data_IF_403447495934
#
_entry.id   IF_403447495934
#
_cell.length_a   1.000
_cell.length_b   1.000
_cell.length_c   1.000
_cell.angle_alpha   90.00
_cell.angle_beta   90.00
_cell.angle_gamma   90.00
#
_symmetry.space_group_name_H-M   'P 1'
#
loop_
_entity.id
_entity.type
_entity.pdbx_description
1 polymer ?
#
# COMPACT_ATOMS: atom_id res chain seq x y z
N UNK A 1 41.38 -26.00 10.51
CA UNK A 1 41.26 -25.12 9.05
C UNK A 1 42.40 -24.18 9.34
N UNK A 2 43.54 -23.76 8.36
CA UNK A 2 44.29 -22.44 7.96
C UNK A 2 43.79 -22.03 6.95
N UNK A 3 43.12 -20.72 6.91
CA UNK A 3 43.32 -20.01 5.65
C UNK A 3 43.79 -19.05 5.68
N UNK A 4 44.57 -19.17 4.41
CA UNK A 4 45.66 -18.11 3.74
C UNK A 4 44.85 -16.58 2.84
N UNK A 5 45.22 -15.86 3.13
CA UNK A 5 44.76 -14.62 2.51
C UNK A 5 45.72 -13.82 1.30
N UNK A 6 45.09 -13.97 0.49
CA UNK A 6 45.85 -13.42 -1.01
C UNK A 6 46.15 -12.11 -0.92
N UNK A 7 47.08 -11.20 -1.26
CA UNK A 7 47.17 -9.77 -1.28
C UNK A 7 47.16 -9.13 -2.54
N UNK A 8 46.20 -7.85 -2.49
CA UNK A 8 46.05 -7.26 -3.49
C UNK A 8 47.50 -5.93 -3.94
N UNK A 9 47.62 -6.29 -5.04
CA UNK A 9 49.16 -5.24 -5.73
C UNK A 9 48.21 -3.87 -5.86
N UNK A 10 48.57 -2.70 -5.32
CA UNK A 10 48.12 -1.38 -6.16
C UNK A 10 49.12 -0.91 -6.57
N UNK A 11 48.63 -0.20 -7.85
CA UNK A 11 49.70 0.33 -8.88
C UNK A 11 49.55 1.87 -8.48
N UNK A 12 50.25 2.93 -8.30
CA UNK A 12 50.28 4.10 -7.99
C UNK A 12 50.15 5.00 -8.92
N UNK A 13 50.24 5.18 -9.85
CA UNK A 13 50.15 6.69 -10.86
C UNK A 13 48.41 7.19 -11.26
N UNK A 14 48.16 7.89 -10.16
CA UNK A 14 47.20 9.12 -10.70
C UNK A 14 46.76 9.55 -9.37
N UNK A 15 47.27 11.14 -9.67
CA UNK A 15 47.21 11.76 -8.51
C UNK A 15 47.39 13.56 -9.06
N UNK A 16 46.08 14.30 -9.66
CA UNK A 16 46.33 15.47 -9.95
C UNK A 16 46.72 16.44 -8.74
N UNK A 17 47.27 17.63 -9.24
CA UNK A 17 48.24 18.72 -9.01
C UNK A 17 47.31 19.70 -7.70
N UNK A 18 47.65 19.99 -6.77
CA UNK A 18 47.18 20.97 -5.55
C UNK A 18 46.56 21.85 -5.96
N UNK A 19 46.36 22.89 -6.96
CA UNK A 19 45.97 23.84 -7.62
C UNK A 19 44.40 23.80 -7.38
N UNK A 20 43.79 22.58 -7.73
CA UNK A 20 42.57 23.00 -7.53
C UNK A 20 41.63 22.82 -5.93
N UNK A 21 42.50 22.54 -4.97
CA UNK A 21 42.31 22.45 -3.96
C UNK A 21 41.61 23.98 -3.04
N UNK A 22 42.41 24.66 -3.34
CA UNK A 22 42.29 26.63 -2.90
C UNK A 22 41.36 27.50 -3.61
N UNK A 23 40.95 26.43 -4.51
CA UNK A 23 39.82 27.45 -4.88
C UNK A 23 38.25 27.26 -4.51
N UNK A 24 38.13 25.79 -3.42
CA UNK A 24 36.75 25.82 -3.10
C UNK A 24 36.72 26.06 -1.64
N UNK A 25 37.68 26.85 -0.77
CA UNK A 25 38.00 27.41 0.64
C UNK A 25 37.17 28.85 1.11
N UNK A 26 37.12 29.73 -0.49
CA UNK A 26 36.51 30.99 0.26
C UNK A 26 35.54 31.60 -0.87
N UNK A 27 34.34 31.39 -0.39
CA UNK A 27 33.24 32.46 0.13
C UNK A 27 31.86 31.95 1.37
N UNK A 28 31.43 32.82 1.74
CA UNK A 28 30.81 32.79 2.79
C UNK A 28 29.41 33.49 2.99
N UNK A 29 28.37 32.56 4.17
CA UNK A 29 27.59 33.35 4.77
C UNK A 29 26.71 32.77 6.10
N UNK A 30 26.94 32.53 6.59
CA UNK A 30 25.60 31.83 7.63
C UNK A 30 24.78 32.60 8.46
N UNK A 31 23.46 32.51 7.82
CA UNK A 31 22.39 33.21 8.87
C UNK A 31 21.51 32.42 8.85
N UNK A 32 21.19 31.87 9.80
CA UNK A 32 19.69 31.38 10.26
C UNK A 32 19.50 30.30 11.73
N UNK A 33 20.30 31.11 12.56
CA UNK A 33 20.36 30.71 13.89
C UNK A 33 18.54 30.35 13.79
N UNK A 34 18.28 30.22 14.09
CA UNK A 34 16.38 29.43 14.61
C UNK A 34 15.73 28.76 13.99
N UNK A 35 15.80 27.36 13.90
CA UNK A 35 14.69 26.67 13.54
C UNK A 35 14.71 25.00 14.11
N UNK A 36 15.78 24.55 14.55
CA UNK A 36 16.01 23.30 14.77
C UNK A 36 16.18 22.71 16.75
N UNK A 37 16.07 23.81 18.00
CA UNK A 37 15.48 23.94 18.57
C UNK A 37 14.10 22.90 19.82
N UNK A 38 12.86 22.75 18.82
CA UNK A 38 11.85 22.87 18.93
C UNK A 38 11.02 21.40 18.52
N UNK A 39 11.71 20.52 17.88
CA UNK A 39 11.60 19.02 17.36
C UNK A 39 12.28 17.88 17.77
N UNK A 40 12.58 18.21 19.10
CA UNK A 40 13.70 17.06 19.72
C UNK A 40 12.96 16.73 20.90
N UNK A 41 11.93 16.84 21.02
CA UNK A 41 11.66 16.54 22.69
C UNK A 41 10.17 16.21 23.01
N UNK A 42 9.26 15.39 21.71
CA UNK A 42 8.50 14.39 21.42
C UNK A 42 8.26 13.08 21.11
N UNK A 43 9.65 12.56 21.33
CA UNK A 43 9.56 10.98 20.66
C UNK A 43 9.74 9.85 22.22
N UNK A 44 9.06 9.65 22.90
CA UNK A 44 9.28 8.92 23.69
C UNK A 44 7.50 9.10 24.70
N UNK A 45 6.63 7.16 23.81
CA UNK A 45 5.53 7.39 24.61
C UNK A 45 4.75 7.04 24.09
N UNK A 46 4.54 5.78 22.81
CA UNK A 46 3.38 5.20 22.21
C UNK A 46 3.41 4.46 20.70
N UNK A 47 4.25 4.03 20.87
CA UNK A 47 4.40 2.66 19.12
C UNK A 47 3.94 1.56 19.69
N UNK A 48 3.01 1.11 19.74
CA UNK A 48 1.64 0.10 19.79
C UNK A 48 2.07 -0.35 18.36
N UNK A 49 2.88 -1.13 18.29
CA UNK A 49 3.14 -2.01 16.54
C UNK A 49 2.18 -3.11 16.49
N UNK A 50 1.20 -3.05 15.60
CA UNK A 50 -0.04 -4.02 15.59
C UNK A 50 1.04 -5.43 14.10
N UNK A 51 2.30 -6.04 15.21
CA UNK A 51 2.46 -7.00 14.35
C UNK A 51 1.96 -7.88 14.98
N UNK A 52 0.54 -8.38 15.02
CA UNK A 52 -0.12 -9.68 15.09
C UNK A 52 -1.71 -10.00 14.52
N UNK A 53 -1.61 -10.75 13.79
CA UNK A 53 -3.10 -11.18 12.88
C UNK A 53 -3.21 -12.43 13.90
N UNK A 54 -4.10 -12.46 14.92
CA UNK A 54 -4.84 -13.41 15.57
C UNK A 54 -5.98 -13.89 14.91
N UNK A 55 -5.77 -15.07 14.68
CA UNK A 55 -6.61 -16.14 13.72
C UNK A 55 -6.97 -16.16 15.15
N UNK A 56 -7.87 -15.65 15.51
CA UNK A 56 -8.97 -16.54 16.08
C UNK A 56 -9.79 -17.48 15.63
N UNK A 57 -9.44 -19.11 16.04
CA UNK A 57 -10.47 -20.18 15.62
C UNK A 57 -11.75 -19.66 16.63
N UNK A 58 -12.77 -19.27 15.13
CA UNK A 58 -14.47 -19.37 15.34
C UNK A 58 -14.88 -20.60 15.51
N UNK A 59 -14.87 -21.19 16.26
CA UNK A 59 -15.87 -22.57 16.62
C UNK A 59 -16.74 -21.53 17.28
N UNK A 60 -17.75 -21.74 16.55
CA UNK A 60 -19.07 -21.22 17.01
C UNK A 60 -19.95 -21.29 15.90
N UNK A 61 -20.65 -23.02 15.67
CA UNK A 61 -21.67 -22.78 15.38
C UNK A 61 -22.89 -21.88 15.35
N UNK A 62 -23.29 -21.60 13.95
CA UNK A 62 -25.22 -21.17 14.61
C UNK A 62 -25.99 -22.13 14.70
N UNK A 63 -26.43 -22.25 15.88
CA UNK A 63 -27.51 -22.91 16.08
C UNK A 63 -28.93 -23.17 14.94
N UNK A 64 -29.42 -24.08 14.53
CA UNK A 64 -30.86 -24.38 13.93
C UNK A 64 -31.74 -23.78 14.40
N UNK A 65 -31.97 -22.48 13.94
CA UNK A 65 -33.23 -21.97 13.78
C UNK A 65 -34.20 -22.47 12.27
N UNK A 66 -34.26 -23.24 12.47
CA UNK A 66 -35.50 -24.08 11.65
C UNK A 66 -36.54 -24.58 12.01
N UNK A 67 -37.37 -23.21 12.05
CA UNK A 67 -38.95 -23.15 12.34
C UNK A 67 -39.68 -22.18 11.62
N UNK A 68 -39.77 -22.77 10.19
CA UNK A 68 -40.63 -22.02 9.32
C UNK A 68 -41.27 -23.40 8.32
N UNK A 69 -42.18 -24.10 8.42
CA UNK A 69 -42.52 -24.90 7.46
C UNK A 69 -43.69 -24.07 6.74
N UNK A 70 -43.26 -23.72 5.35
CA UNK A 70 -44.02 -23.45 4.99
C UNK A 70 -44.79 -24.64 4.16
N UNK A 71 -46.42 -24.91 3.66
CA UNK A 71 -46.98 -25.90 3.70
C UNK A 71 -46.34 -26.24 2.18
N UNK A 72 -45.73 -27.43 2.17
CA UNK A 72 -46.39 -28.46 1.25
C UNK A 72 -45.66 -28.38 -0.60
N UNK A 73 -44.82 -27.53 -0.66
CA UNK A 73 -43.83 -27.48 -2.00
C UNK A 73 -43.57 -28.88 -2.82
N UNK A 74 -43.35 -30.07 -1.47
CA UNK A 74 -43.44 -31.51 -2.16
C UNK A 74 -44.52 -31.97 -2.08
N UNK A 75 -45.62 -31.71 -1.66
CA UNK A 75 -46.95 -31.97 -2.40
C UNK A 75 -47.61 -31.88 -3.60
N UNK A 76 -47.27 -30.14 -3.87
CA UNK A 76 -47.49 -29.16 -4.88
C UNK A 76 -46.74 -30.23 -6.36
N UNK A 77 -45.45 -30.38 -6.06
CA UNK A 77 -44.68 -31.36 -6.93
C UNK A 77 -45.64 -32.43 -7.31
N UNK A 78 -45.85 -33.50 -6.13
CA UNK A 78 -46.67 -34.93 -6.36
C UNK A 78 -47.50 -34.48 -7.36
N UNK A 79 -48.54 -33.23 -7.06
CA UNK A 79 -49.78 -33.08 -8.31
C UNK A 79 -49.16 -32.71 -9.72
N UNK A 80 -48.43 -31.81 -9.43
CA UNK A 80 -47.89 -31.79 -10.91
C UNK A 80 -47.43 -32.57 -11.63
N UNK A 81 -46.47 -33.77 -11.05
CA UNK A 81 -46.32 -35.02 -11.19
C UNK A 81 -47.33 -35.90 -12.04
N UNK A 82 -48.61 -36.03 -11.42
CA UNK A 82 -49.87 -36.15 -11.97
C UNK A 82 -50.54 -36.20 -13.01
N UNK A 83 -50.24 -34.72 -13.28
CA UNK A 83 -50.76 -34.23 -14.36
C UNK A 83 -49.72 -33.65 -16.01
N UNK A 84 -48.31 -34.13 -15.45
CA UNK A 84 -47.43 -33.90 -16.67
C UNK A 84 -45.90 -34.57 -16.27
N UNK A 85 -44.72 -34.09 -16.77
CA UNK A 85 -44.08 -34.67 -16.34
C UNK A 85 -42.83 -33.82 -15.95
N UNK A 86 -42.35 -34.07 -14.39
CA UNK A 86 -41.78 -32.37 -13.79
C UNK A 86 -40.04 -32.75 -13.48
N UNK A 87 -39.37 -31.86 -14.06
CA UNK A 87 -37.98 -32.20 -13.53
C UNK A 87 -37.59 -30.93 -13.07
N UNK A 88 -36.48 -31.20 -11.83
CA UNK A 88 -36.05 -29.92 -10.76
C UNK A 88 -34.87 -30.11 -10.92
N UNK A 89 -34.00 -28.83 -11.33
CA UNK A 89 -32.31 -28.24 -11.18
C UNK A 89 -32.30 -27.53 -10.13
N UNK A 90 -31.81 -28.04 -8.87
CA UNK A 90 -31.61 -27.07 -7.82
C UNK A 90 -33.27 -26.77 -7.33
N UNK A 91 -32.87 -25.49 -7.34
CA UNK A 91 -34.56 -24.21 -6.71
C UNK A 91 -35.62 -24.79 -8.35
N UNK A 92 -34.92 -24.50 -9.16
CA UNK A 92 -35.97 -24.70 -10.33
C UNK A 92 -36.68 -25.58 -11.24
N UNK A 93 -38.23 -25.73 -10.73
CA UNK A 93 -38.98 -26.45 -11.32
C UNK A 93 -39.49 -26.53 -13.32
N UNK A 94 -39.06 -27.66 -13.59
CA UNK A 94 -39.41 -27.78 -15.12
C UNK A 94 -40.84 -28.32 -15.01
N UNK A 95 -42.35 -28.10 -15.53
CA UNK A 95 -43.00 -28.66 -15.61
C UNK A 95 -43.53 -28.90 -17.20
N UNK A 96 -43.63 -30.03 -18.20
CA UNK A 96 -44.70 -30.09 -19.29
C UNK A 96 -45.65 -30.98 -19.17
N UNK A 97 -46.89 -30.23 -19.33
CA UNK A 97 -48.17 -30.81 -19.16
C UNK A 97 -48.43 -32.00 -20.33
N UNK A 98 -48.84 -33.43 -19.96
CA UNK A 98 -49.17 -34.38 -20.82
C UNK A 98 -50.13 -34.31 -22.46
N UNK A 99 -50.62 -33.41 -22.10
CA UNK A 99 -51.48 -32.45 -23.08
C UNK A 99 -51.79 -30.81 -23.18
N UNK A 100 -50.77 -30.44 -23.47
CA UNK A 100 -50.89 -28.73 -23.32
C UNK A 100 -51.58 -28.10 -24.32
N UNK A 101 -51.18 -28.87 -25.37
CA UNK A 101 -53.14 -28.04 -26.53
C UNK A 101 -54.39 -28.42 -25.87
N UNK A 102 -54.41 -29.42 -25.21
CA UNK A 102 -55.58 -29.45 -24.91
C UNK A 102 -56.28 -28.30 -23.49
N UNK A 103 -54.91 -28.53 -22.57
CA UNK A 103 -55.02 -26.87 -21.57
C UNK A 103 -55.03 -25.78 -21.82
N UNK A 104 -54.39 -25.37 -23.27
CA UNK A 104 -54.43 -24.14 -23.20
C UNK A 104 -56.11 -23.98 -23.98
N UNK A 105 -56.43 -24.86 -25.04
CA UNK A 105 -57.97 -24.81 -25.32
C UNK A 105 -58.90 -24.38 -24.31
N UNK A 106 -58.74 -25.05 -23.20
CA UNK A 106 -59.85 -25.02 -21.64
C UNK A 106 -59.43 -23.88 -20.81
N UNK A 107 -58.19 -22.81 -20.93
CA UNK A 107 -57.26 -22.37 -20.46
C UNK A 107 -58.03 -20.72 -20.83
N UNK A 108 -58.49 -21.07 -22.49
CA UNK A 108 -58.74 -19.87 -23.15
C UNK A 108 -60.70 -19.63 -23.27
N UNK A 109 -60.69 -17.93 -22.44
CA UNK A 109 -62.23 -17.90 -22.47
C UNK A 109 -63.31 -18.35 -23.41
N UNK A 110 -64.22 -19.30 -23.02
CA UNK A 110 -64.95 -19.70 -24.08
C UNK A 110 -66.01 -18.47 -24.55
N UNK A 111 -65.71 -17.60 -25.63
CA UNK A 111 -66.79 -16.86 -26.20
C UNK A 111 -67.65 -17.91 -26.43
N UNK A 112 -69.13 -17.90 -26.39
CA UNK A 112 -70.27 -18.58 -26.71
C UNK A 112 -70.60 -18.00 -28.13
N UNK A 113 -70.58 -18.82 -29.04
CA UNK A 113 -70.78 -18.66 -30.10
C UNK A 113 -72.13 -18.07 -30.38
N UNK A 114 -73.12 -16.97 -30.21
CA UNK A 114 -74.49 -16.68 -30.33
C UNK A 114 -74.38 -15.03 -29.98
N UNK A 115 -74.10 -14.15 -30.14
CA UNK A 115 -74.76 -12.64 -29.77
C UNK A 115 -73.25 -11.59 -30.24
N UNK A 116 -73.38 -11.11 -31.45
CA UNK A 116 -73.01 -9.94 -31.80
C UNK A 116 -73.79 -9.57 -33.46
N UNK A 117 -74.67 -8.27 -32.92
CA UNK A 117 -75.29 -7.88 -34.11
C UNK A 117 -74.25 -7.38 -35.09
N UNK A 118 -74.25 -7.71 -36.33
CA UNK A 118 -73.74 -7.22 -37.73
C UNK A 118 -73.96 -6.17 -37.96
N UNK A 119 -72.58 -5.27 -38.20
CA UNK A 119 -73.12 -4.29 -38.20
C UNK A 119 -71.59 -3.84 -39.96
N UNK A 120 -72.49 -3.49 -40.96
CA UNK A 120 -72.02 -3.31 -42.95
C UNK A 120 -70.54 -2.53 -42.31
N UNK A 121 -69.58 -2.70 -42.73
CA UNK A 121 -68.18 -1.51 -42.75
C UNK A 121 -66.95 -2.94 -42.49
N UNK A 122 -66.14 -3.28 -43.88
CA UNK A 122 -65.15 -3.78 -43.51
C UNK A 122 -64.26 -2.95 -43.60
N UNK A 123 -62.65 -3.30 -42.96
CA UNK A 123 -61.71 -3.37 -42.84
C UNK A 123 -60.68 -3.37 -41.59
N UNK A 124 -60.26 -4.27 -41.63
CA UNK A 124 -59.14 -4.46 -40.70
C UNK A 124 -58.45 -3.12 -39.79
N UNK A 125 -59.31 -3.38 -38.29
CA UNK A 125 -58.15 -3.21 -37.16
C UNK A 125 -59.48 -3.70 -36.08
N UNK A 126 -58.85 -5.00 -35.59
CA UNK A 126 -60.20 -5.78 -34.50
C UNK A 126 -59.88 -4.51 -33.32
N UNK A 127 -60.98 -3.99 -33.03
CA UNK A 127 -60.90 -3.24 -31.86
C UNK A 127 -60.76 -4.02 -30.90
N UNK A 128 -58.83 -4.29 -30.19
CA UNK A 128 -58.37 -4.57 -29.37
C UNK A 128 -59.40 -5.14 -28.13
N UNK A 129 -60.38 -6.23 -28.11
CA UNK A 129 -60.50 -7.50 -27.48
C UNK A 129 -59.93 -8.15 -26.83
N UNK A 130 -58.68 -8.35 -27.52
CA UNK A 130 -57.53 -8.96 -26.73
C UNK A 130 -56.98 -7.60 -25.62
N UNK A 131 -56.37 -6.67 -25.72
CA UNK A 131 -56.57 -5.50 -24.83
C UNK A 131 -57.41 -5.42 -24.24
N UNK A 132 -58.42 -5.56 -24.24
CA UNK A 132 -59.73 -5.62 -22.83
C UNK A 132 -59.66 -6.85 -22.21
N UNK A 133 -59.55 -7.99 -22.88
CA UNK A 133 -59.07 -9.01 -22.28
C UNK A 133 -58.01 -8.99 -21.30
N UNK A 134 -56.94 -8.61 -22.24
CA UNK A 134 -55.51 -8.45 -21.36
C UNK A 134 -54.96 -7.81 -20.51
N UNK A 135 -56.11 -6.21 -20.49
CA UNK A 135 -55.93 -5.73 -19.78
C UNK A 135 -56.50 -6.42 -18.00
N UNK A 136 -55.47 -6.79 -17.08
CA UNK A 136 -55.89 -7.07 -15.44
C UNK A 136 -56.13 -5.55 -15.48
N UNK A 137 -57.52 -5.95 -14.52
CA UNK A 137 -57.61 -4.49 -13.81
C UNK A 137 -56.51 -3.92 -12.77
N UNK A 138 -55.38 -3.71 -13.40
CA UNK A 138 -54.53 -3.35 -12.65
C UNK A 138 -54.71 -2.68 -12.02
N UNK A 139 -54.76 -2.43 -10.28
CA UNK A 139 -55.17 -1.35 -9.84
C UNK A 139 -54.40 0.02 -9.88
N UNK A 140 -55.40 0.82 -9.98
CA UNK A 140 -54.82 2.40 -10.79
C UNK A 140 -53.55 2.66 -9.61
N UNK A 141 -52.45 2.42 -10.70
CA UNK A 141 -51.13 2.84 -10.01
C UNK A 141 -51.04 4.32 -9.22
N UNK A 142 -50.75 4.05 -7.99
CA UNK A 142 -51.10 5.56 -7.23
C UNK A 142 -49.34 6.38 -7.82
N UNK A 143 -49.77 7.55 -8.36
CA UNK A 143 -49.01 8.36 -9.07
C UNK A 143 -48.18 8.77 -7.67
N UNK A 144 -48.33 9.23 -6.60
CA UNK A 144 -47.97 8.95 -5.23
C UNK A 144 -46.48 8.77 -4.81
N UNK A 145 -47.09 7.56 -5.07
CA UNK A 145 -46.01 6.39 -4.23
C UNK A 145 -44.93 6.27 -5.38
N UNK A 146 -45.47 6.31 -6.73
CA UNK A 146 -44.23 6.65 -8.13
C UNK A 146 -43.15 7.47 -7.58
N UNK A 147 -43.40 8.86 -7.36
CA UNK A 147 -42.60 10.29 -7.13
C UNK A 147 -42.10 9.95 -6.66
N UNK A 148 -42.77 9.59 -5.01
CA UNK A 148 -41.64 9.10 -4.38
C UNK A 148 -40.74 8.31 -4.40
N UNK A 149 -40.81 7.20 -5.31
CA UNK A 149 -39.53 6.39 -5.15
C UNK A 149 -38.81 6.62 -6.53
N UNK A 150 -39.29 7.80 -7.66
CA UNK A 150 -37.87 8.28 -7.87
C UNK A 150 -37.56 9.67 -7.12
N UNK A 151 -37.90 9.66 -6.32
CA UNK A 151 -37.75 10.85 -5.64
C UNK A 151 -36.73 9.86 -4.58
N UNK A 152 -36.66 9.02 -4.22
CA UNK A 152 -35.64 8.30 -2.98
C UNK A 152 -34.71 7.64 -4.21
N UNK A 153 -34.97 7.80 -5.31
CA UNK A 153 -34.22 6.80 -6.29
C UNK A 153 -32.67 7.60 -6.80
N UNK A 154 -33.70 9.29 -7.11
CA UNK A 154 -32.68 10.33 -7.34
C UNK A 154 -31.33 10.51 -5.96
N UNK A 155 -32.42 10.48 -4.85
CA UNK A 155 -31.32 10.86 -3.60
C UNK A 155 -30.33 9.54 -3.39
N UNK A 156 -30.40 8.71 -3.60
CA UNK A 156 -29.57 7.34 -3.57
C UNK A 156 -28.51 7.31 -4.69
N UNK A 157 -28.84 8.06 -6.07
CA UNK A 157 -27.83 8.15 -6.90
C UNK A 157 -27.32 9.05 -6.58
N UNK A 158 -26.99 10.13 -6.21
CA UNK A 158 -26.50 11.24 -5.75
C UNK A 158 -25.66 11.14 -4.27
N UNK A 159 -26.26 10.05 -3.64
CA UNK A 159 -25.73 10.01 -2.14
C UNK A 159 -24.44 8.78 -2.81
N UNK A 160 -24.27 8.14 -3.88
CA UNK A 160 -23.80 7.29 -4.61
C UNK A 160 -22.37 7.94 -4.89
N UNK A 161 -22.92 8.57 -5.94
CA UNK A 161 -22.30 9.50 -6.93
C UNK A 161 -21.14 10.71 -5.16
N UNK A 162 -22.00 11.47 -4.99
CA UNK A 162 -20.74 11.81 -3.78
C UNK A 162 -19.90 10.76 -2.81
N UNK A 163 -20.18 9.77 -2.71
CA UNK A 163 -19.25 8.35 -2.33
C UNK A 163 -18.36 8.34 -2.69
N UNK A 164 -18.98 8.32 -4.48
CA UNK A 164 -17.47 7.97 -5.11
C UNK A 164 -16.69 8.82 -5.59
N UNK A 165 -17.17 9.79 -5.78
CA UNK A 165 -16.19 11.30 -5.74
C UNK A 165 -14.92 11.06 -4.21
N UNK A 166 -15.83 10.80 -3.30
CA UNK A 166 -15.28 11.17 -2.02
C UNK A 166 -14.25 10.28 -2.06
N UNK A 167 -14.60 8.61 -2.38
CA UNK A 167 -13.24 7.82 -2.58
C UNK A 167 -12.31 8.07 -3.43
N UNK A 168 -12.36 8.64 -4.53
CA UNK A 168 -11.73 9.04 -5.58
C UNK A 168 -10.43 9.99 -4.82
N UNK A 169 -11.37 10.72 -4.38
CA UNK A 169 -10.35 12.16 -3.70
C UNK A 169 -9.24 11.28 -2.40
N UNK A 170 -10.24 10.21 -1.45
CA UNK A 170 -8.86 9.44 -0.84
C UNK A 170 -8.02 9.16 -1.11
N UNK A 171 -8.13 8.31 -2.60
CA UNK A 171 -7.32 7.17 -3.25
C UNK A 171 -6.47 7.91 -3.69
N UNK A 172 -6.70 9.24 -4.42
CA UNK A 172 -5.75 10.31 -4.89
C UNK A 172 -4.69 10.44 -3.85
N UNK A 173 -5.59 10.77 -2.77
CA UNK A 173 -4.09 11.43 -1.50
C UNK A 173 -3.42 10.41 -1.08
N UNK A 174 -4.02 9.16 -0.84
CA UNK A 174 -2.98 8.33 -0.44
C UNK A 174 -2.21 7.44 -0.97
N UNK A 175 -2.78 7.46 -2.81
CA UNK A 175 -1.44 7.93 -3.91
C UNK A 175 -0.39 8.49 -3.51
N UNK A 176 -1.09 9.78 -3.42
CA UNK A 176 0.27 11.02 -3.60
C UNK A 176 1.01 10.69 -2.51
N UNK A 177 0.43 10.32 -1.11
CA UNK A 177 1.52 10.40 0.07
C UNK A 177 2.55 8.74 -0.46
N UNK A 178 1.91 7.78 -0.61
CA UNK A 178 3.04 6.92 -1.10
C UNK A 178 4.13 7.32 -1.86
N UNK A 179 3.90 7.93 -2.79
CA UNK A 179 4.75 8.42 -3.59
C UNK A 179 5.80 9.27 -3.29
N UNK A 180 4.81 10.25 -2.39
CA UNK A 180 6.00 11.31 -1.14
C UNK A 180 6.93 10.40 0.21
N UNK A 181 6.17 9.32 0.20
CA UNK A 181 6.77 8.22 1.51
C UNK A 181 8.03 7.59 0.25
N UNK A 182 8.40 7.14 -0.62
CA UNK A 182 9.21 6.49 -1.47
C UNK A 182 10.14 7.74 -2.11
N UNK A 183 9.72 8.76 -2.36
CA UNK A 183 10.64 10.05 -2.53
C UNK A 183 11.52 10.39 -1.18
N UNK A 184 10.78 10.55 -0.29
CA UNK A 184 11.51 10.68 0.53
C UNK A 184 12.56 9.44 1.09
N UNK A 185 12.11 8.09 0.62
CA UNK A 185 12.78 7.40 1.27
C UNK A 185 13.87 7.38 0.35
N UNK A 186 14.05 7.41 -0.76
CA UNK A 186 14.99 7.65 -1.80
C UNK A 186 16.17 8.76 -1.41
N UNK A 187 15.74 9.58 -1.66
CA UNK A 187 16.33 10.77 -1.02
C UNK A 187 17.02 10.64 -0.04
N UNK A 188 16.59 10.33 1.07
CA UNK A 188 17.60 10.01 2.62
C UNK A 188 18.39 8.83 2.34
N UNK A 189 18.05 7.70 1.72
CA UNK A 189 19.55 6.93 0.87
C UNK A 189 20.33 7.50 0.22
N UNK A 190 19.78 8.40 -0.92
CA UNK A 190 21.00 9.15 -2.01
C UNK A 190 21.68 9.77 -0.85
N UNK A 191 21.28 10.61 0.07
CA UNK A 191 21.60 11.81 0.94
C UNK A 191 22.71 10.90 2.07
N UNK A 192 22.53 9.76 2.59
CA UNK A 192 23.18 9.04 3.22
C UNK A 192 24.55 8.50 2.40
N UNK A 193 24.07 8.11 0.98
CA UNK A 193 25.63 7.18 0.32
C UNK A 193 26.08 8.92 -0.13
N UNK A 194 26.05 9.98 -0.06
CA UNK A 194 26.86 10.90 -0.70
C UNK A 194 27.45 10.98 0.88
N UNK A 195 27.00 10.94 2.33
CA UNK A 195 28.03 11.27 3.13
C UNK A 195 28.71 10.38 4.13
N UNK A 196 28.32 9.23 3.25
CA UNK A 196 29.34 8.03 3.65
C UNK A 196 30.54 8.02 2.40
N UNK A 197 30.22 8.62 1.31
CA UNK A 197 31.22 9.07 0.24
C UNK A 197 32.65 9.82 0.79
N UNK A 198 31.47 10.62 0.95
CA UNK A 198 32.58 12.32 1.94
C UNK A 198 33.48 11.38 3.42
N UNK A 199 32.71 10.85 4.47
CA UNK A 199 33.23 10.35 5.19
C UNK A 199 34.48 9.43 4.25
N UNK A 200 34.50 8.69 3.63
CA UNK A 200 34.87 7.83 2.84
C UNK A 200 36.37 8.64 2.30
N UNK A 201 36.34 9.50 1.41
CA UNK A 201 37.25 11.23 1.37
C UNK A 201 37.91 10.77 2.68
N UNK A 202 37.39 11.62 3.19
CA UNK A 202 38.21 12.55 4.46
C UNK A 202 38.81 11.67 5.42
N UNK A 203 38.83 9.98 5.50
CA UNK A 203 39.51 9.00 6.04
C UNK A 203 40.99 9.11 5.25
N UNK A 204 40.71 9.01 4.20
CA UNK A 204 42.15 9.11 2.66
C UNK A 204 42.44 10.36 3.37
N UNK A 205 41.98 11.28 3.25
CA UNK A 205 42.72 12.23 3.75
C UNK A 205 43.52 12.62 4.63
N UNK A 206 42.70 12.38 5.87
CA UNK A 206 43.49 11.77 7.27
C UNK A 206 44.34 10.86 7.40
N UNK A 207 44.35 10.11 6.70
CA UNK A 207 45.63 9.21 6.36
C UNK A 207 46.80 9.58 5.48
N UNK A 208 46.64 10.25 5.10
CA UNK A 208 47.92 11.02 3.99
C UNK A 208 48.09 12.40 5.02
N UNK A 209 47.47 13.32 5.53
CA UNK A 209 47.99 13.72 6.75
C UNK A 209 48.61 13.07 8.20
N UNK A 210 48.27 12.16 8.24
CA UNK A 210 49.07 11.00 9.33
C UNK A 210 50.33 10.98 9.13
N UNK A 211 50.68 10.69 7.47
CA UNK A 211 51.96 10.13 7.44
C UNK A 211 52.52 11.40 7.23
N UNK A 212 52.27 12.55 6.40
CA UNK A 212 52.51 13.87 6.35
C UNK A 212 53.55 14.28 7.80
N UNK A 213 52.30 14.03 8.79
CA UNK A 213 52.91 14.28 10.42
C UNK A 213 54.13 13.33 10.89
N UNK A 214 53.57 12.35 10.59
CA UNK A 214 54.75 11.74 11.08
C UNK A 214 56.55 11.93 10.85
N UNK A 215 55.90 12.28 8.93
CA UNK A 215 57.44 12.46 8.01
C UNK A 215 58.21 13.69 8.83
N UNK A 216 57.10 14.77 9.42
CA UNK A 216 57.55 16.06 9.86
C UNK A 216 58.42 15.61 11.29
N UNK A 217 57.81 14.76 11.83
CA UNK A 217 58.28 14.79 13.85
C UNK A 217 59.46 14.41 13.19
N UNK A 218 60.32 13.65 12.31
CA UNK A 218 61.10 12.86 12.44
C UNK A 218 62.57 13.66 12.71
N UNK A 219 62.99 15.42 12.55
CA UNK A 219 63.49 15.78 13.04
C UNK A 219 63.53 16.09 14.84
N UNK A 220 62.41 16.18 15.22
CA UNK A 220 62.31 16.28 16.81
C UNK A 220 62.79 15.11 17.21
N UNK A 221 62.72 13.82 16.93
CA UNK A 221 62.94 12.70 17.75
C UNK A 221 64.72 12.99 17.44
N UNK A 222 65.24 13.62 15.95
CA UNK A 222 66.71 13.53 16.01
C UNK A 222 67.03 14.56 17.42
N UNK A 223 66.69 15.43 17.45
CA UNK A 223 67.29 16.63 18.43
C UNK A 223 66.68 15.81 19.86
N UNK A 224 65.88 15.10 19.96
CA UNK A 224 65.79 14.13 21.42
C UNK A 224 66.98 13.12 21.54
N UNK A 225 67.50 12.87 20.51
CA UNK A 225 68.64 11.80 21.17
C UNK A 225 69.94 12.36 20.93
N UNK A 226 69.58 13.47 20.55
CA UNK A 226 71.12 14.54 19.89
C UNK A 226 71.28 15.08 22.04
N UNK A 227 70.25 15.72 22.37
CA UNK A 227 70.05 16.11 23.68
C UNK A 227 69.99 14.91 24.52
N UNK A 228 70.00 13.54 24.49
CA UNK A 228 70.01 12.69 25.72
C UNK A 228 71.57 12.04 25.77
N UNK A 229 72.46 12.10 24.25
CA UNK A 229 73.66 12.21 23.86
C UNK A 229 74.55 12.69 24.94
N UNK A 230 74.23 14.06 24.53
CA UNK A 230 75.00 15.04 25.65
C UNK A 230 74.99 15.56 26.72
N UNK A 231 73.52 14.58 27.53
CA UNK A 231 73.99 14.45 28.77
C UNK A 231 74.18 13.32 29.31
N UNK A 232 75.08 12.42 28.47
CA UNK A 232 75.50 11.18 28.70
C UNK A 232 76.84 11.67 28.74
N UNK A 233 77.39 12.32 28.17
CA UNK A 233 78.38 12.70 27.72
C UNK A 233 79.20 13.74 28.90
N UNK A 234 77.86 14.40 28.81
CA UNK A 234 78.37 15.78 30.07
C UNK A 234 78.64 14.50 31.40
N UNK A 235 77.52 13.69 31.60
CA UNK A 235 77.57 12.98 33.00
C UNK A 235 78.79 12.14 33.45
N UNK A 236 79.30 11.57 31.93
CA UNK A 236 80.53 10.55 32.47
C UNK A 236 81.63 11.57 32.30
N UNK A 237 81.86 12.66 31.86
CA UNK A 237 82.71 14.16 32.41
C UNK A 237 83.01 14.08 33.74
N UNK A 238 81.62 14.38 34.18
CA UNK A 238 81.53 14.64 35.56
C UNK A 238 82.01 13.81 36.37
N UNK A 239 81.50 12.43 36.17
CA UNK A 239 81.73 11.22 37.12
C UNK A 239 83.30 10.83 36.42
N UNK A 240 84.15 10.97 35.36
CA UNK A 240 85.38 11.02 35.54
C UNK A 240 86.10 11.72 36.21
N UNK A 241 85.56 13.43 36.25
CA UNK A 241 86.49 14.53 36.63
C UNK A 241 85.97 14.13 38.60
N UNK A 242 85.24 13.49 39.08
CA UNK A 242 84.75 13.35 40.91
C UNK A 242 86.07 12.01 40.87
N UNK A 243 85.71 11.17 40.18
CA UNK A 243 86.79 10.28 40.55
C UNK A 243 88.10 10.28 40.24
N UNK A 244 88.86 11.36 39.49
CA UNK A 244 89.93 12.12 39.64
C UNK A 244 90.77 12.69 40.93
N UNK A 245 89.34 13.47 41.11
CA UNK A 245 89.50 14.21 42.45
C UNK A 245 89.78 13.56 43.50
N UNK A 246 89.33 12.33 43.77
CA UNK A 246 89.24 11.45 45.28
C UNK A 246 90.16 10.48 44.96
N UNK A 247 90.83 9.96 43.56
CA UNK A 247 91.99 9.12 43.99
C UNK A 247 93.10 10.32 43.79
N UNK A 248 93.46 11.37 44.07
CA UNK A 248 94.56 12.28 44.30
C UNK A 248 94.63 12.76 45.77
#
# INVERSE_FOLDING_TARGET
MTASYSEISFDSQSSPPISELRSLVESPDLDDDKFLGDALEKIDSGGNRPDRLDLRSGGASPDEDEDLDPPSYHKAIGYLQLEGTVMQDGDMVLFVAEDLENKIKLSSPVTKKGETPSFPGSRSSTPCLYRQALTPQLPLLDHNVLNELEMEARKIATSVDSLTENLAAILHSASALTVGCLETYRDAVCKTCDAVDNNIKSMYQLMAKSEELSKSMGPIYKLAEQMKHLWEKKLHTWLSELYNLQVR
#
